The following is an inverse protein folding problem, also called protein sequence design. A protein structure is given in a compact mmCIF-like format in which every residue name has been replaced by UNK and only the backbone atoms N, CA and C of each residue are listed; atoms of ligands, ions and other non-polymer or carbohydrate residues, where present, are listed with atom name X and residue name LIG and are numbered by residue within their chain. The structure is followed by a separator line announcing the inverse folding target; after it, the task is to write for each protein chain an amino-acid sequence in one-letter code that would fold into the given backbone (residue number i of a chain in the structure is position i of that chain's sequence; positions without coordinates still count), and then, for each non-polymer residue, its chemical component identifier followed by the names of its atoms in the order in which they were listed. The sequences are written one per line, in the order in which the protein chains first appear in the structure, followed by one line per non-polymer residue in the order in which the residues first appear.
data_IF_478844850738
#
_entry.id   IF_478844850738
#
_cell.length_a   1.000
_cell.length_b   1.000
_cell.length_c   1.000
_cell.angle_alpha   90.00
_cell.angle_beta   90.00
_cell.angle_gamma   90.00
#
_symmetry.space_group_name_H-M   'P 1'
#
loop_
_entity.id
_entity.type
_entity.pdbx_description
1 polymer ?
#
# COMPACT_ATOMS: atom_id res chain seq x y z
N UNK A 1 5.22 9.24 7.84
CA UNK A 1 5.46 10.04 7.04
C UNK A 1 5.62 9.03 5.66
N UNK A 2 5.89 9.76 4.41
CA UNK A 2 5.62 9.03 3.24
C UNK A 2 4.84 8.16 2.62
N UNK A 3 3.35 9.00 2.69
CA UNK A 3 2.31 8.11 2.78
C UNK A 3 1.41 8.93 1.95
N UNK A 4 0.66 8.35 0.79
CA UNK A 4 -0.50 9.40 -0.08
C UNK A 4 -1.33 9.62 0.52
N UNK A 5 -2.48 10.11 0.22
CA UNK A 5 -3.35 11.01 0.86
C UNK A 5 -4.42 10.17 0.48
N UNK A 6 -5.65 11.47 0.23
CA UNK A 6 -7.24 11.08 0.11
C UNK A 6 -7.52 9.96 -1.14
N UNK A 7 -8.10 9.49 -1.83
CA UNK A 7 -8.60 8.69 -2.86
C UNK A 7 -8.99 9.68 -4.48
N UNK A 8 -9.00 9.95 -5.70
CA UNK A 8 -9.54 10.57 -6.35
C UNK A 8 -11.02 9.97 -6.37
N UNK A 9 -12.07 10.99 -6.13
CA UNK A 9 -13.56 11.50 -5.79
C UNK A 9 -14.01 10.91 -7.40
N UNK A 10 -13.11 11.58 -8.29
CA UNK A 10 -14.06 11.16 -9.68
C UNK A 10 -13.64 9.98 -10.67
N UNK A 11 -12.73 9.09 -10.39
CA UNK A 11 -12.79 7.89 -10.28
C UNK A 11 -13.40 6.85 -10.15
N UNK A 12 -14.49 7.00 -10.89
CA UNK A 12 -16.07 5.69 -10.29
C UNK A 12 -15.76 4.16 -9.72
N UNK A 13 -14.88 3.84 -10.65
CA UNK A 13 -14.41 2.23 -10.31
C UNK A 13 -13.13 2.41 -9.07
N UNK A 14 -13.00 3.21 -8.20
CA UNK A 14 -11.53 3.08 -7.25
C UNK A 14 -12.42 2.57 -6.61
N UNK A 15 -11.79 1.65 -5.64
CA UNK A 15 -12.14 0.55 -4.40
C UNK A 15 -10.87 1.29 -3.51
N UNK A 16 -11.33 1.64 -2.19
CA UNK A 16 -10.66 1.87 -1.02
C UNK A 16 -10.45 0.10 -0.30
N UNK A 17 -9.19 -0.03 -0.23
CA UNK A 17 -9.37 -1.61 -0.18
C UNK A 17 -8.51 -1.81 1.56
N UNK A 18 -8.55 -0.69 1.68
CA UNK A 18 -7.81 -0.66 3.07
C UNK A 18 -7.26 0.98 3.86
N UNK A 19 -7.73 1.50 4.87
CA UNK A 19 -8.13 2.97 5.50
C UNK A 19 -7.69 2.79 6.60
N UNK A 20 -6.97 3.90 7.42
CA UNK A 20 -6.63 3.74 8.75
C UNK A 20 -5.76 5.28 9.39
N UNK A 21 -5.35 5.29 10.71
CA UNK A 21 -4.77 6.16 10.83
C UNK A 21 -3.16 6.46 11.14
N UNK A 22 -2.40 7.39 10.77
CA UNK A 22 -1.22 7.33 10.19
C UNK A 22 -0.74 8.97 11.63
N UNK A 23 0.30 8.68 12.08
CA UNK A 23 1.48 9.60 12.45
C UNK A 23 2.41 10.27 11.44
N UNK A 24 2.23 11.69 11.14
CA UNK A 24 2.57 12.85 11.06
C UNK A 24 3.73 13.67 11.44
N UNK A 25 5.01 13.21 11.61
CA UNK A 25 6.05 14.04 12.47
C UNK A 25 5.55 13.24 13.84
N UNK A 26 5.51 12.31 14.43
CA UNK A 26 5.03 11.82 15.59
C UNK A 26 4.24 12.39 16.15
N UNK A 27 3.40 13.35 15.68
CA UNK A 27 2.15 13.92 16.64
C UNK A 27 1.46 14.89 15.55
N UNK A 28 1.26 14.82 14.48
CA UNK A 28 -0.28 14.72 13.23
C UNK A 28 -0.57 13.57 12.71
N UNK A 29 -1.86 13.57 13.54
CA UNK A 29 -2.90 11.99 12.96
C UNK A 29 -3.23 12.57 11.42
N UNK A 30 -3.28 12.04 10.61
CA UNK A 30 -3.33 12.06 9.34
C UNK A 30 -3.90 10.99 8.73
N UNK A 31 -4.66 10.27 7.91
CA UNK A 31 -5.52 9.11 7.46
C UNK A 31 -4.53 8.64 5.71
N UNK A 32 -4.33 7.37 5.20
CA UNK A 32 -4.09 6.66 4.12
C UNK A 32 -4.96 5.44 3.90
N UNK A 33 -5.24 5.70 2.68
CA UNK A 33 -6.41 4.68 1.87
C UNK A 33 -5.58 4.42 0.55
N UNK A 34 -5.29 2.86 1.15
CA UNK A 34 -5.05 1.79 -0.05
C UNK A 34 -5.83 1.61 -0.77
N UNK A 35 -5.90 1.93 -2.36
CA UNK A 35 -6.81 1.91 -3.10
C UNK A 35 -6.41 0.90 -4.16
N UNK A 36 -7.39 0.46 -5.19
CA UNK A 36 -7.25 -0.07 -6.46
C UNK A 36 -8.43 1.00 -7.53
N UNK A 37 -8.17 0.45 -9.13
CA UNK A 37 -8.95 1.17 -9.64
C UNK A 37 -8.42 0.49 -11.29
N UNK A 38 -9.78 0.61 -12.45
CA UNK A 38 -9.37 -0.28 -13.62
C UNK A 38 -8.39 0.98 -14.20
N UNK A 39 -7.80 0.19 -15.28
CA UNK A 39 -6.65 1.08 -16.46
C UNK A 39 -7.40 0.28 -18.03
N UNK A 40 -6.88 1.61 -18.52
CA UNK A 40 -7.68 1.46 -20.15
C UNK A 40 -7.87 0.39 -21.01
N UNK A 41 -6.52 -0.38 -20.52
CA UNK A 41 -6.46 -2.04 -21.12
C UNK A 41 -6.47 -3.17 -20.47
N UNK A 42 -7.71 -3.06 -20.19
CA UNK A 42 -8.53 -4.37 -18.89
C UNK A 42 -7.39 -4.59 -17.90
N UNK A 43 -6.21 -3.63 -17.66
CA UNK A 43 -5.56 -3.75 -16.56
C UNK A 43 -5.83 -3.12 -15.14
N UNK A 44 -5.33 -3.34 -13.94
CA UNK A 44 -5.58 -2.60 -12.80
C UNK A 44 -4.32 -1.99 -12.25
N UNK A 45 -4.44 -1.00 -11.39
CA UNK A 45 -3.95 -0.25 -10.84
C UNK A 45 -3.97 -0.65 -9.06
N UNK A 46 -2.96 -0.90 -8.55
CA UNK A 46 -2.85 -1.15 -6.76
C UNK A 46 -2.03 0.21 -6.37
N UNK A 47 -2.60 1.33 -5.17
CA UNK A 47 -2.20 2.22 -4.50
C UNK A 47 -2.11 1.43 -3.40
N UNK A 48 -0.64 1.41 -2.71
CA UNK A 48 -0.49 0.88 -1.56
C UNK A 48 -0.63 1.80 -0.56
N UNK A 49 -0.65 3.07 -0.88
CA UNK A 49 -0.50 4.26 0.00
C UNK A 49 0.48 4.74 0.77
N UNK A 50 1.75 4.14 0.36
CA UNK A 50 2.95 4.15 1.52
C UNK A 50 4.24 3.92 0.54
N UNK A 51 5.24 4.10 0.20
CA UNK A 51 6.87 3.56 -0.10
C UNK A 51 7.21 2.66 0.70
N UNK A 52 6.47 2.69 1.81
CA UNK A 52 6.94 0.89 2.79
C UNK A 52 6.18 -0.30 2.30
N UNK A 53 5.70 -0.07 1.61
CA UNK A 53 5.20 -1.46 1.11
C UNK A 53 5.78 -2.54 1.06
N UNK A 54 7.25 -2.86 0.92
CA UNK A 54 8.06 -3.55 0.31
C UNK A 54 8.88 -4.15 1.83
N UNK A 55 8.33 -3.32 2.86
CA UNK A 55 9.13 -3.43 4.10
C UNK A 55 7.99 -4.25 4.59
N UNK A 56 6.84 -4.36 4.21
CA UNK A 56 5.62 -5.88 5.04
C UNK A 56 5.47 -6.77 4.01
N UNK A 57 6.53 -6.53 2.93
CA UNK A 57 6.73 -7.89 2.41
C UNK A 57 7.76 -9.17 2.87
N UNK A 58 8.93 -8.33 3.17
CA UNK A 58 10.12 -9.48 3.34
C UNK A 58 11.65 -8.61 4.53
N UNK A 59 11.92 -9.24 4.92
CA UNK A 59 12.97 -8.70 5.41
C UNK A 59 14.01 -9.51 5.82
N UNK A 60 15.15 -9.36 4.09
CA UNK A 60 16.11 -10.30 4.29
C UNK A 60 17.17 -10.03 5.09
N UNK A 61 18.35 -10.88 5.03
CA UNK A 61 19.51 -10.50 5.73
C UNK A 61 20.25 -9.39 5.46
N UNK A 62 20.30 -9.08 6.89
CA UNK A 62 21.25 -7.73 6.72
C UNK A 62 20.17 -6.45 6.31
N UNK A 63 19.15 -6.76 6.34
CA UNK A 63 18.07 -5.57 6.30
C UNK A 63 17.58 -4.53 7.44
N UNK A 64 17.91 -3.65 7.36
CA UNK A 64 17.57 -2.97 8.28
C UNK A 64 15.90 -1.35 7.79
N UNK A 65 15.21 -1.86 8.70
CA UNK A 65 13.87 -0.66 8.76
C UNK A 65 14.42 0.40 9.16
N UNK A 66 13.73 1.20 8.00
CA UNK A 66 14.28 3.09 8.02
C UNK A 66 13.64 3.36 9.47
N UNK A 67 14.59 4.08 10.00
CA UNK A 67 13.58 5.33 11.42
C UNK A 67 14.10 6.59 10.37
N UNK A 68 12.79 7.29 11.05
CA UNK A 68 13.11 8.71 10.38
C UNK A 68 11.75 9.07 11.33
N UNK A 69 11.68 10.54 11.82
CA UNK A 69 10.64 11.41 11.76
C UNK A 69 9.83 10.36 13.14
N UNK A 70 10.51 9.97 13.96
CA UNK A 70 10.08 9.70 15.29
C UNK A 70 9.63 8.05 15.37
N UNK A 71 9.55 7.43 14.02
CA UNK A 71 9.06 6.74 13.57
C UNK A 71 9.48 5.38 12.58
N UNK A 72 9.30 4.79 12.43
CA UNK A 72 9.14 3.21 11.29
C UNK A 72 8.32 2.05 11.51
N UNK A 73 8.59 1.35 9.91
CA UNK A 73 7.53 0.88 9.61
C UNK A 73 7.73 -0.49 10.82
N UNK A 74 6.75 -1.46 10.48
CA UNK A 74 6.76 -2.64 11.58
C UNK A 74 7.44 -3.80 10.95
N UNK A 75 7.65 -3.88 9.53
CA UNK A 75 8.68 -4.89 9.08
C UNK A 75 7.49 -6.07 8.62
N UNK A 76 7.46 -7.11 8.27
CA UNK A 76 6.98 -8.20 7.48
C UNK A 76 5.48 -8.33 8.35
N UNK A 77 4.82 -8.40 6.97
CA UNK A 77 2.93 -8.57 7.62
C UNK A 77 2.54 -9.39 6.96
N UNK A 78 1.94 -10.50 7.07
CA UNK A 78 1.02 -11.53 6.70
C UNK A 78 -0.30 -11.32 5.79
N UNK A 79 -0.68 -9.92 6.00
CA UNK A 79 -1.91 -9.41 5.61
C UNK A 79 -1.14 -8.99 4.01
N UNK A 80 0.16 -7.91 4.19
CA UNK A 80 0.58 -7.03 3.14
C UNK A 80 0.71 -8.55 2.00
N UNK A 81 1.30 -9.64 2.63
CA UNK A 81 2.27 -10.77 1.72
C UNK A 81 0.95 -11.15 1.10
N UNK A 82 -0.06 -11.44 1.91
CA UNK A 82 -1.69 -11.81 1.39
C UNK A 82 -1.87 -10.98 0.17
N UNK A 83 -2.31 -9.42 0.63
CA UNK A 83 -2.36 -8.97 -0.60
C UNK A 83 -2.07 -8.33 -1.67
N UNK A 84 -0.38 -8.57 -1.19
CA UNK A 84 0.35 -8.93 -2.90
C UNK A 84 0.28 -10.03 -3.47
N UNK A 85 0.12 -11.39 -3.00
CA UNK A 85 -0.18 -13.17 -3.73
C UNK A 85 -1.31 -12.36 -4.35
N UNK A 86 -2.17 -12.02 -3.89
CA UNK A 86 -3.66 -11.73 -4.40
C UNK A 86 -3.85 -11.07 -5.85
N UNK A 87 -2.87 -9.97 -5.13
CA UNK A 87 -2.74 -9.02 -6.53
C UNK A 87 -1.83 -9.45 -8.17
N UNK A 88 -0.95 -10.22 -7.51
CA UNK A 88 0.16 -10.70 -8.31
C UNK A 88 -0.95 -12.23 -9.61
N UNK A 89 -1.60 -12.77 -8.27
CA UNK A 89 -2.62 -13.70 -9.06
C UNK A 89 -3.53 -13.47 -9.95
N UNK A 90 -3.65 -12.05 -9.54
CA UNK A 90 -4.88 -11.46 -10.22
C UNK A 90 -4.63 -10.98 -11.69
N UNK A 91 -3.15 -10.40 -11.70
CA UNK A 91 -2.74 -9.16 -12.70
C UNK A 91 -1.78 -10.72 -14.04
N UNK A 92 -1.58 -11.83 -13.23
CA UNK A 92 -0.93 -12.97 -14.34
C UNK A 92 -1.81 -13.30 -14.60
N UNK A 93 -3.35 -13.76 -14.18
CA UNK A 93 -4.47 -14.71 -14.51
C UNK A 93 -4.47 -14.40 -16.07
N UNK A 94 -4.34 -15.21 -17.44
CA UNK A 94 -4.43 -14.91 -18.88
C UNK A 94 -5.96 -14.14 -18.66
N UNK A 95 -6.16 -13.09 -19.62
CA UNK A 95 -7.17 -12.93 -19.73
C UNK A 95 -7.75 -12.96 -21.34
N UNK A 96 -8.74 -13.67 -21.71
CA UNK A 96 -9.89 -14.28 -23.14
C UNK A 96 -9.16 -13.14 -24.19
#
# INVERSE_FOLDING_TARGET
WEHHGEPDETLQDLEVVAAGSIWSGGTREGRYEAVTFSGPKNNFAFNASTIFWSQGLSSPPGHILPWSHFSRPHGPDVRVQRMMLNLMNQGLRPRP
#
